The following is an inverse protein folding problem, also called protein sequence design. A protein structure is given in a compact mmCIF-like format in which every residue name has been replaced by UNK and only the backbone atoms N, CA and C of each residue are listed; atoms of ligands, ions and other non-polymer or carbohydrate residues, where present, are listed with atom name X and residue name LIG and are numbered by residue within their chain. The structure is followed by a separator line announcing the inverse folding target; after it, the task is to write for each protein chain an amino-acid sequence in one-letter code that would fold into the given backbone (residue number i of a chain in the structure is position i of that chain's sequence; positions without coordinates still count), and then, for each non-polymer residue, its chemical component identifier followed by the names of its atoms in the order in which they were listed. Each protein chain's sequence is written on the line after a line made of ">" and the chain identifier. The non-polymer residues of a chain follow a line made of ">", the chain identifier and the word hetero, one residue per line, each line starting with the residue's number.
data_IF_267397799960
#
_entry.id   IF_267397799960
#
_cell.length_a   1.000
_cell.length_b   1.000
_cell.length_c   1.000
_cell.angle_alpha   90.00
_cell.angle_beta   90.00
_cell.angle_gamma   90.00
#
_symmetry.space_group_name_H-M   'P 1'
#
loop_
_entity.id
_entity.type
_entity.pdbx_description
1 polymer ?
#
# COMPACT_ATOMS: atom_id res chain seq x y z
N UNK A 1 -4.91 13.38 -4.47
CA UNK A 1 -4.34 14.74 -4.37
C UNK A 1 -3.48 14.88 -3.34
N UNK A 2 -3.69 14.56 -1.64
CA UNK A 2 -2.49 14.66 -0.82
C UNK A 2 -1.77 13.35 -0.82
N UNK A 3 -1.93 12.00 -1.29
CA UNK A 3 -1.09 11.54 -0.82
C UNK A 3 0.14 11.11 -1.10
N UNK A 4 1.08 11.95 -2.20
CA UNK A 4 2.28 12.40 -2.39
C UNK A 4 3.05 12.64 -0.95
N UNK A 5 1.90 13.31 -0.22
CA UNK A 5 2.61 14.04 1.27
C UNK A 5 2.43 12.95 1.98
N UNK A 6 1.46 12.17 2.04
CA UNK A 6 1.60 11.06 2.81
C UNK A 6 2.32 9.66 2.34
N UNK A 7 2.79 9.69 1.59
CA UNK A 7 4.07 8.63 1.01
C UNK A 7 5.42 9.25 1.69
N UNK A 8 5.31 10.85 1.50
CA UNK A 8 6.69 11.32 1.77
C UNK A 8 6.76 11.84 3.28
N UNK A 9 5.69 11.75 3.58
CA UNK A 9 5.51 12.80 5.29
C UNK A 9 7.36 12.39 6.18
N UNK A 10 7.48 11.11 6.13
CA UNK A 10 8.70 10.31 6.93
C UNK A 10 9.87 10.55 6.79
N UNK A 11 10.11 10.48 5.11
CA UNK A 11 11.06 10.68 3.87
C UNK A 11 11.42 12.23 4.37
N UNK A 12 13.08 12.17 4.19
CA UNK A 12 13.83 13.57 4.19
C UNK A 12 15.18 13.71 3.01
N UNK A 13 15.13 14.93 2.61
CA UNK A 13 16.09 15.56 1.35
C UNK A 13 15.67 15.13 -0.21
N UNK A 14 16.24 14.04 -0.58
CA UNK A 14 16.28 13.47 -2.28
C UNK A 14 14.96 12.43 -2.16
N UNK A 15 15.35 11.55 -1.01
CA UNK A 15 14.08 10.39 -0.49
C UNK A 15 12.69 11.38 -0.67
N UNK A 16 12.09 12.39 -0.23
CA UNK A 16 11.07 13.15 0.03
C UNK A 16 10.68 13.22 -1.22
N UNK A 17 11.43 13.99 -2.05
CA UNK A 17 10.81 14.68 -3.52
C UNK A 17 10.89 13.75 -4.42
N UNK A 18 11.63 12.37 -4.15
CA UNK A 18 11.51 11.41 -5.30
C UNK A 18 10.11 10.61 -4.75
N UNK A 19 9.55 10.62 -3.56
CA UNK A 19 8.36 9.80 -2.45
C UNK A 19 7.51 10.78 -3.27
N UNK A 20 7.22 11.65 -3.33
CA UNK A 20 6.26 12.60 -4.15
C UNK A 20 6.27 12.55 -5.68
N UNK A 21 7.20 12.11 -5.89
CA UNK A 21 7.14 12.44 -7.64
C UNK A 21 6.21 10.54 -7.82
N UNK A 22 7.10 9.57 -7.15
CA UNK A 22 6.89 8.44 -7.63
C UNK A 22 5.38 8.12 -7.43
N UNK A 23 5.09 8.71 -5.99
CA UNK A 23 3.71 8.45 -5.95
C UNK A 23 2.46 9.39 -6.66
N UNK A 24 3.18 10.20 -7.40
CA UNK A 24 1.83 11.29 -7.63
C UNK A 24 2.25 10.48 -9.23
N UNK A 25 2.91 9.63 -10.00
CA UNK A 25 3.19 8.90 -11.12
C UNK A 25 2.16 7.89 -11.48
N UNK A 26 2.33 7.15 -10.01
CA UNK A 26 2.00 5.70 -10.22
C UNK A 26 0.15 5.68 -9.61
N UNK A 27 -0.25 7.42 -8.86
CA UNK A 27 -1.37 7.21 -9.02
C UNK A 27 -2.28 8.18 -10.04
N UNK A 28 -1.68 8.67 -11.41
CA UNK A 28 -1.70 8.83 -12.65
C UNK A 28 -1.72 8.27 -13.65
N UNK A 29 -1.30 6.94 -13.46
CA UNK A 29 -0.78 5.12 -14.41
C UNK A 29 -2.23 4.95 -13.85
N UNK A 30 -2.38 4.98 -12.23
CA UNK A 30 -3.58 4.07 -12.06
C UNK A 30 -4.62 4.28 -12.21
N UNK A 31 -5.27 6.02 -12.16
CA UNK A 31 -6.16 6.86 -12.83
C UNK A 31 -6.95 6.32 -14.10
N UNK A 32 -5.60 6.40 -15.01
CA UNK A 32 -5.85 5.95 -16.20
C UNK A 32 -6.18 4.79 -16.83
N UNK A 33 -5.89 3.85 -16.25
CA UNK A 33 -5.51 2.39 -16.11
C UNK A 33 -7.13 1.96 -15.96
N UNK A 34 -7.52 2.77 -14.41
CA UNK A 34 -8.60 1.96 -13.58
C UNK A 34 -9.61 2.58 -14.75
N UNK A 35 -9.63 4.00 -15.27
CA UNK A 35 -11.12 3.67 -16.18
C UNK A 35 -11.24 3.20 -17.75
N UNK A 36 -10.21 2.73 -18.14
CA UNK A 36 -9.70 2.21 -19.27
C UNK A 36 -10.52 0.69 -18.59
N UNK A 37 -10.16 0.03 -17.61
CA UNK A 37 -10.92 -1.41 -17.25
C UNK A 37 -11.81 -1.24 -16.60
N UNK A 38 -12.78 0.02 -15.86
CA UNK A 38 -13.74 0.08 -15.66
C UNK A 38 -14.80 -0.17 -17.13
N UNK A 39 -14.21 0.76 -17.67
CA UNK A 39 -15.06 0.60 -19.06
C UNK A 39 -15.10 -0.75 -19.74
N UNK A 40 -13.92 -1.23 -19.72
CA UNK A 40 -13.47 -2.84 -20.55
C UNK A 40 -14.61 -3.77 -20.00
N UNK A 41 -14.93 -3.82 -18.43
CA UNK A 41 -15.40 -4.95 -17.47
C UNK A 41 -17.03 -4.68 -17.45
N UNK A 42 -17.27 -3.53 -18.10
CA UNK A 42 -18.78 -3.11 -18.29
C UNK A 42 -19.17 -3.80 -19.85
N UNK A 43 -20.49 -4.23 -20.06
CA UNK A 43 -20.81 -4.60 -21.01
C UNK A 43 -21.13 -3.62 -22.17
N UNK A 44 -21.42 -2.99 -22.08
CA UNK A 44 -21.60 -1.99 -22.73
C UNK A 44 -20.93 -0.30 -22.74
N UNK A 45 -19.69 -0.72 -22.04
CA UNK A 45 -18.45 0.40 -22.18
C UNK A 45 -18.37 1.20 -21.00
N UNK A 46 -19.88 1.19 -20.05
CA UNK A 46 -20.04 2.57 -19.37
C UNK A 46 -18.79 2.84 -18.09
N UNK A 47 -18.66 3.50 -17.32
CA UNK A 47 -17.66 3.37 -15.70
C UNK A 47 -18.60 3.00 -15.19
N UNK A 48 -18.22 2.37 -13.98
CA UNK A 48 -18.70 2.37 -12.66
C UNK A 48 -18.33 3.35 -11.41
N UNK A 49 -18.82 3.94 -10.94
CA UNK A 49 -18.11 5.28 -10.12
C UNK A 49 -17.82 4.73 -8.88
N UNK A 50 -17.97 3.37 -8.50
CA UNK A 50 -17.58 2.62 -7.01
C UNK A 50 -16.11 2.21 -7.27
N UNK A 51 -15.12 2.25 -9.24
CA UNK A 51 -14.47 1.85 -9.50
C UNK A 51 -13.45 3.03 -9.80
N UNK A 52 -13.90 4.13 -9.93
CA UNK A 52 -13.48 5.62 -10.02
C UNK A 52 -13.26 6.41 -8.73
N UNK A 53 -13.90 6.12 -7.65
CA UNK A 53 -13.87 6.93 -6.09
C UNK A 53 -12.53 6.00 -5.73
N UNK A 54 -12.85 4.68 -5.49
CA UNK A 54 -11.71 4.02 -5.04
C UNK A 54 -10.41 3.56 -5.59
N UNK A 55 -10.74 2.51 -6.60
CA UNK A 55 -9.28 1.83 -7.50
C UNK A 55 -8.28 3.12 -8.11
N UNK A 56 -8.88 4.20 -8.66
CA UNK A 56 -7.96 5.05 -8.67
C UNK A 56 -6.89 5.63 -8.07
N UNK A 57 -7.30 5.46 -6.89
CA UNK A 57 -6.29 5.13 -5.39
C UNK A 57 -5.14 4.57 -5.27
N UNK A 58 -5.34 3.32 -5.25
CA UNK A 58 -4.57 1.63 -5.34
C UNK A 58 -3.26 2.03 -5.87
N UNK A 59 -2.94 2.97 -6.98
CA UNK A 59 -1.31 3.61 -6.83
C UNK A 59 -0.56 3.97 -6.03
N UNK A 60 -1.59 4.93 -4.92
CA UNK A 60 -0.86 5.30 -3.93
C UNK A 60 -0.62 4.31 -2.75
N UNK A 61 -1.13 2.93 -2.71
CA UNK A 61 -1.07 2.02 -1.79
C UNK A 61 0.31 1.17 -2.00
N UNK A 62 -0.29 1.05 -3.43
CA UNK A 62 0.78 0.10 -3.97
C UNK A 62 2.25 0.69 -3.76
N UNK A 63 2.68 1.83 -4.02
CA UNK A 63 3.87 2.26 -4.47
C UNK A 63 4.38 2.88 -2.87
N UNK A 64 3.31 2.70 -1.98
CA UNK A 64 3.90 2.74 -0.82
C UNK A 64 5.19 2.70 0.02
N UNK A 65 5.34 1.22 -0.18
CA UNK A 65 6.29 0.79 0.67
C UNK A 65 8.02 0.89 -0.29
N UNK A 66 7.85 1.49 -1.65
CA UNK A 66 8.86 1.89 -2.07
C UNK A 66 8.78 3.01 -2.86
N UNK A 67 8.32 4.40 -2.46
CA UNK A 67 8.18 5.75 -2.87
C UNK A 67 9.12 6.27 -2.82
N UNK A 68 10.18 6.02 -2.04
CA UNK A 68 11.66 6.28 -1.44
C UNK A 68 12.30 6.01 -1.90
N UNK A 69 12.24 4.57 -2.49
CA UNK A 69 13.42 3.81 -3.37
C UNK A 69 13.47 4.47 -4.70
N UNK A 70 14.76 4.13 -5.64
CA UNK A 70 14.94 4.39 -6.83
C UNK A 70 14.28 3.05 -7.89
N UNK A 71 12.83 3.38 -7.97
CA UNK A 71 12.39 2.39 -9.35
C UNK A 71 12.25 3.15 -10.25
N UNK A 72 12.76 4.43 -10.63
CA UNK A 72 12.44 5.58 -11.63
C UNK A 72 10.90 5.42 -11.97
N UNK A 73 10.62 6.69 -12.51
CA UNK A 73 9.54 6.86 -13.09
C UNK A 73 8.32 6.07 -14.27
N UNK A 74 8.79 5.08 -14.84
CA UNK A 74 8.96 3.67 -15.55
C UNK A 74 8.24 2.76 -14.58
N UNK A 75 9.02 2.59 -13.19
CA UNK A 75 8.81 1.88 -12.43
C UNK A 75 7.42 2.15 -11.73
N UNK A 76 6.78 3.78 -11.25
CA UNK A 76 6.17 3.94 -10.53
C UNK A 76 4.71 3.59 -11.12
N UNK A 77 5.03 4.13 -13.02
CA UNK A 77 3.86 3.97 -13.84
C UNK A 77 3.79 2.60 -13.63
N UNK A 78 4.33 1.59 -14.08
CA UNK A 78 3.97 0.34 -14.18
C UNK A 78 3.40 -0.37 -12.59
N UNK A 79 3.68 -0.27 -11.41
CA UNK A 79 3.12 -0.82 -10.28
C UNK A 79 1.98 0.16 -10.19
N UNK A 80 1.78 1.59 -10.44
CA UNK A 80 0.35 2.07 -10.39
C UNK A 80 -0.67 1.34 -11.89
N UNK A 81 -0.51 1.14 -12.71
CA UNK A 81 -0.97 0.32 -13.58
C UNK A 81 -1.41 -1.04 -12.94
N UNK A 82 -0.51 -2.10 -12.41
CA UNK A 82 -0.92 -3.33 -11.95
C UNK A 82 -2.07 -3.03 -10.71
N UNK A 83 -2.03 -2.19 -10.08
CA UNK A 83 -2.29 -1.64 -8.65
C UNK A 83 -3.83 -1.27 -9.03
N UNK A 84 -4.56 -0.62 -10.70
CA UNK A 84 -5.46 -0.71 -10.66
C UNK A 84 -6.33 -1.98 -11.57
N UNK A 85 -5.50 -2.88 -11.98
CA UNK A 85 -5.87 -3.95 -12.64
C UNK A 85 -6.39 -4.77 -11.57
N UNK A 86 -5.54 -4.66 -10.49
CA UNK A 86 -5.63 -6.06 -9.19
C UNK A 86 -7.15 -5.25 -8.46
N UNK A 87 -7.41 -3.78 -8.42
CA UNK A 87 -8.31 -2.90 -7.36
C UNK A 87 -9.37 -3.22 -8.35
N UNK A 88 -9.41 -3.07 -9.97
CA UNK A 88 -10.48 -2.64 -10.33
C UNK A 88 -11.10 -4.21 -10.78
N UNK A 89 -10.27 -5.08 -10.98
CA UNK A 89 -10.84 -6.41 -10.71
C UNK A 89 -11.56 -7.05 -9.67
N UNK A 90 -10.59 -6.88 -8.72
CA UNK A 90 -11.06 -6.72 -7.06
C UNK A 90 -12.56 -6.54 -6.61
N UNK A 91 -12.74 -5.19 -7.37
CA UNK A 91 -14.54 -4.30 -7.00
C UNK A 91 -15.19 -5.47 -7.98
N UNK A 92 -15.06 -5.68 -9.77
CA UNK A 92 -15.99 -6.82 -9.88
C UNK A 92 -16.18 -7.97 -9.62
N UNK A 93 -15.27 -8.62 -9.64
CA UNK A 93 -15.18 -9.93 -9.48
C UNK A 93 -14.81 -10.56 -7.91
N UNK A 94 -13.56 -10.06 -7.69
CA UNK A 94 -13.42 -10.56 -5.94
C UNK A 94 -14.62 -10.27 -4.85
N UNK A 95 -15.10 -9.04 -4.73
CA UNK A 95 -16.06 -8.84 -3.51
C UNK A 95 -17.24 -9.45 -3.73
N UNK A 96 -17.72 -9.71 -4.99
CA UNK A 96 -19.17 -10.13 -5.06
C UNK A 96 -18.39 -11.60 -4.78
N UNK A 97 -17.38 -12.56 -4.77
CA UNK A 97 -17.27 -13.56 -4.46
C UNK A 97 -17.21 -13.87 -3.09
N UNK A 98 -16.01 -12.80 -2.24
CA UNK A 98 -15.82 -13.15 -0.82
C UNK A 98 -17.56 -12.71 -0.12
N UNK A 99 -18.36 -11.84 -0.78
CA UNK A 99 -19.68 -11.78 -0.13
C UNK A 99 -20.57 -13.09 -0.39
N UNK A 100 -20.73 -13.52 -1.48
CA UNK A 100 -21.60 -14.54 -1.69
C UNK A 100 -21.15 -16.15 -1.26
N UNK A 101 -19.96 -16.33 -1.51
CA UNK A 101 -19.26 -17.86 -1.20
C UNK A 101 -18.52 -17.57 -0.05
N UNK A 102 -17.73 -16.74 0.88
CA UNK A 102 -17.01 -16.79 1.81
C UNK A 102 -17.63 -15.76 3.27
N UNK A 103 -18.98 -15.30 3.10
CA UNK A 103 -19.55 -14.39 3.79
C UNK A 103 -18.75 -12.96 4.21
N UNK A 104 -17.57 -12.51 3.64
CA UNK A 104 -17.01 -11.48 3.98
C UNK A 104 -17.40 -10.38 3.11
N UNK A 105 -18.16 -9.53 4.26
CA UNK A 105 -18.85 -8.29 3.72
C UNK A 105 -18.24 -7.25 4.08
N UNK A 106 -17.48 -6.74 2.56
CA UNK A 106 -16.86 -5.55 2.66
C UNK A 106 -17.47 -4.17 2.07
N UNK A 107 -17.95 -3.19 2.63
CA UNK A 107 -18.95 -2.45 2.56
C UNK A 107 -17.98 -1.70 1.47
N UNK A 108 -17.16 -1.24 1.45
CA UNK A 108 -16.12 -0.23 1.31
C UNK A 108 -15.09 -0.77 -0.22
N UNK A 109 -15.21 -2.44 -0.13
CA UNK A 109 -14.24 -2.78 -1.00
C UNK A 109 -12.61 -2.83 -0.61
N UNK A 110 -12.31 -2.44 0.57
CA UNK A 110 -11.20 -1.63 1.49
C UNK A 110 -10.05 -3.42 0.97
N UNK A 111 -10.24 -4.31 1.10
CA UNK A 111 -9.76 -5.65 0.49
C UNK A 111 -9.32 -5.04 -1.08
N UNK A 112 -9.94 -4.38 -1.98
CA UNK A 112 -9.92 -4.05 -3.04
C UNK A 112 -8.77 -3.08 -3.32
N UNK A 113 -8.91 -2.05 -2.40
CA UNK A 113 -8.03 -0.73 -2.19
C UNK A 113 -6.69 -0.85 -1.55
N UNK A 114 -7.27 -1.54 -0.44
CA UNK A 114 -5.66 -1.54 0.45
C UNK A 114 -4.77 -2.75 0.29
N UNK A 115 -6.11 -3.78 0.82
CA UNK A 115 -5.92 -5.30 0.76
C UNK A 115 -4.65 -5.63 -0.04
N UNK A 116 -5.41 -6.23 -0.87
CA UNK A 116 -4.22 -6.67 -2.56
C UNK A 116 -3.61 -5.64 -2.96
N UNK A 117 -3.44 -4.42 -3.32
CA UNK A 117 -2.93 -3.08 -3.56
C UNK A 117 -1.40 -3.23 -2.33
N UNK A 118 -1.63 -3.92 -1.01
CA UNK A 118 -0.50 -3.34 -0.09
C UNK A 118 0.17 -4.89 0.02
N UNK A 119 -0.55 -5.53 -0.84
CA UNK A 119 0.27 -7.18 -0.67
C UNK A 119 1.39 -6.65 -1.55
N UNK A 120 0.98 -5.87 -2.91
CA UNK A 120 1.72 -5.66 -3.83
C UNK A 120 2.69 -5.16 -3.59
N UNK A 121 2.39 -4.03 -3.05
CA UNK A 121 3.81 -2.88 -2.44
C UNK A 121 4.82 -4.02 -1.70
N UNK A 122 4.06 -4.79 -0.82
CA UNK A 122 5.66 -5.39 -0.24
C UNK A 122 6.37 -6.28 -0.75
N UNK A 123 5.23 -6.98 -1.71
CA UNK A 123 6.52 -7.85 -2.98
C UNK A 123 7.53 -7.00 -3.78
N UNK A 124 6.71 -5.96 -3.71
CA UNK A 124 7.89 -5.27 -4.90
C UNK A 124 8.94 -4.32 -4.17
N UNK A 125 8.63 -4.23 -3.01
CA UNK A 125 9.69 -3.83 -2.09
C UNK A 125 10.71 -5.01 -1.70
N UNK A 126 10.06 -6.09 -1.75
CA UNK A 126 11.49 -7.03 -1.79
C UNK A 126 12.00 -7.17 -2.79
N UNK A 127 11.05 -6.83 -4.06
CA UNK A 127 12.43 -7.00 -5.40
C UNK A 127 12.74 -5.74 -5.80
N UNK A 128 12.75 -4.81 -5.11
CA UNK A 128 13.59 -3.88 -5.01
C UNK A 128 14.69 -3.72 -4.15
N UNK A 129 14.45 -3.97 -2.80
CA UNK A 129 15.56 -4.34 -2.03
C UNK A 129 16.42 -5.46 -2.45
N UNK A 130 15.74 -6.49 -3.40
CA UNK A 130 17.04 -7.04 -4.17
C UNK A 130 17.87 -6.83 -4.70
N UNK A 131 17.45 -5.46 -5.75
CA UNK A 131 18.12 -4.57 -6.90
C UNK A 131 19.06 -3.76 -6.45
N UNK A 132 18.53 -3.29 -5.29
CA UNK A 132 19.65 -2.31 -5.09
C UNK A 132 20.73 -2.33 -4.47
N UNK A 133 21.62 -1.80 -5.02
CA UNK A 133 23.45 -1.45 -4.90
C UNK A 133 23.67 -0.33 -4.84
N UNK A 134 25.09 -0.46 -4.29
CA UNK A 134 25.93 1.28 -4.60
C UNK A 134 26.10 1.42 -5.92
N UNK A 135 25.77 1.07 -7.27
CA UNK A 135 26.23 1.61 -8.20
C UNK A 135 25.06 2.19 -8.90
N UNK A 136 23.74 2.25 -8.54
CA UNK A 136 22.67 2.51 -8.69
C UNK A 136 22.24 4.06 -7.15
N UNK A 137 22.71 3.77 -6.17
CA UNK A 137 22.16 4.33 -4.79
C UNK A 137 23.62 5.23 -4.34
N UNK A 138 24.87 4.51 -4.65
CA UNK A 138 25.87 5.09 -4.09
C UNK A 138 25.56 4.54 -2.13
N UNK A 139 26.29 5.79 -1.48
CA UNK A 139 26.62 5.43 0.02
C UNK A 139 25.15 5.64 0.42
N UNK A 140 24.09 6.32 -0.13
CA UNK A 140 22.71 6.65 0.45
C UNK A 140 22.00 5.08 0.61
N UNK A 141 22.38 4.57 -0.20
CA UNK A 141 21.72 2.96 0.18
C UNK A 141 21.72 2.44 1.27
N UNK A 142 22.62 2.93 2.20
CA UNK A 142 22.92 2.30 4.00
C UNK A 142 22.09 3.37 4.94
N UNK A 143 21.35 4.67 4.35
CA UNK A 143 20.57 5.46 4.28
C UNK A 143 19.37 4.58 4.67
N UNK A 144 18.79 4.10 3.40
CA UNK A 144 17.53 3.30 2.92
C UNK A 144 17.45 2.17 3.76
N UNK A 145 18.50 1.42 3.72
CA UNK A 145 18.53 -0.23 4.75
C UNK A 145 19.66 -0.04 5.17
N UNK A 146 19.91 0.62 6.57
CA UNK A 146 20.96 0.59 7.70
C UNK A 146 21.21 -0.39 8.24
N UNK A 147 20.45 -1.68 8.17
CA UNK A 147 21.42 -3.37 8.19
C UNK A 147 22.32 -3.52 7.76
N UNK A 148 21.92 -3.10 6.27
CA UNK A 148 23.20 -3.09 5.17
C UNK A 148 24.37 -2.72 5.19
N UNK A 149 24.61 -1.69 5.97
CA UNK A 149 25.65 -0.88 6.51
C UNK A 149 26.76 -1.88 6.91
N UNK A 150 28.33 -1.82 6.50
CA UNK A 150 29.11 -2.80 7.53
C UNK A 150 29.33 -2.73 8.45
N UNK A 151 29.40 -3.43 9.21
CA UNK A 151 30.06 -3.52 11.11
C UNK A 151 30.92 -2.37 11.08
N UNK A 152 31.23 -1.69 12.55
CA UNK A 152 31.71 -0.54 12.69
C UNK A 152 33.24 -0.59 12.63
N UNK A 153 33.38 -1.79 13.37
CA UNK A 153 35.08 -2.64 13.16
C UNK A 153 35.22 -3.05 11.55
N UNK A 154 35.23 -2.14 10.31
CA UNK A 154 35.51 -3.20 9.11
C UNK A 154 35.83 -1.61 8.32
N UNK A 155 37.12 -2.02 7.60
CA UNK A 155 37.95 -0.98 6.89
C UNK A 155 36.39 -0.24 5.88
N UNK A 156 35.79 -0.86 5.33
CA UNK A 156 34.38 -0.89 4.54
C UNK A 156 34.02 0.31 5.21
N UNK A 157 33.11 0.00 6.22
CA UNK A 157 32.62 1.10 6.92
C UNK A 157 33.47 2.55 7.45
N UNK A 158 34.94 2.61 7.67
CA UNK A 158 35.25 3.90 7.90
C UNK A 158 35.48 4.63 6.13
N UNK A 159 35.59 3.72 5.45
CA UNK A 159 35.63 4.37 4.33
C UNK A 159 33.98 5.43 4.14
N UNK A 160 33.01 4.27 4.69
CA UNK A 160 31.56 4.88 3.89
C UNK A 160 31.59 6.07 4.80
N UNK A 161 31.98 6.07 6.09
CA UNK A 161 31.90 6.84 6.93
C UNK A 161 33.10 8.49 6.91
N UNK A 162 34.10 8.31 6.34
CA UNK A 162 34.64 8.92 5.83
C UNK A 162 34.33 10.07 4.64
N UNK A 163 33.18 9.76 3.63
CA UNK A 163 32.46 9.89 2.97
C UNK A 163 31.19 11.31 3.11
N UNK A 164 30.61 10.02 3.84
CA UNK A 164 28.91 10.24 4.58
C UNK A 164 28.73 10.57 5.91
N UNK A 165 29.06 11.30 6.78
CA UNK A 165 29.28 11.37 8.24
C UNK A 165 28.03 10.75 9.10
N UNK A 166 26.81 10.96 8.06
CA UNK A 166 25.28 10.23 8.28
C UNK A 166 24.76 8.96 8.78
N UNK A 167 26.08 7.95 8.27
CA UNK A 167 25.72 6.73 7.52
C UNK A 167 25.83 6.17 9.26
N UNK A 168 24.98 5.14 9.71
CA UNK A 168 25.37 4.50 11.08
C UNK A 168 25.97 2.89 11.11
N UNK A 169 26.80 1.89 11.81
CA UNK A 169 27.13 1.05 11.49
C UNK A 169 25.83 -0.13 11.19
N UNK A 170 26.08 -1.21 10.76
CA UNK A 170 24.99 -1.97 10.52
C UNK A 170 25.94 -3.73 10.32
N UNK A 171 24.80 -4.63 10.27
CA UNK A 171 24.60 -5.75 10.48
C UNK A 171 25.42 -6.37 9.24
N UNK A 172 25.82 -5.36 8.66
CA UNK A 172 26.32 -6.05 7.04
C UNK A 172 25.54 -7.13 6.25
N UNK A 173 23.84 -6.87 6.41
CA UNK A 173 22.97 -7.52 5.53
C UNK A 173 23.18 -7.58 3.99
N UNK A 174 23.04 -8.76 3.70
CA UNK A 174 22.86 -9.26 1.74
C UNK A 174 21.85 -8.38 1.92
N UNK A 175 21.99 -8.18 0.19
CA UNK A 175 20.53 -7.71 -0.55
C UNK A 175 19.27 -8.66 -0.25
N UNK A 176 20.17 -10.07 -0.43
CA UNK A 176 19.37 -10.93 -0.29
C UNK A 176 18.18 -10.84 0.83
N UNK A 177 19.34 -10.85 2.37
CA UNK A 177 18.51 -10.70 3.61
C UNK A 177 18.08 -9.49 3.46
N UNK A 178 18.29 -8.60 3.33
CA UNK A 178 17.11 -6.98 3.15
C UNK A 178 15.45 -7.44 2.42
N UNK A 179 15.93 -8.64 1.20
CA UNK A 179 14.23 -8.77 0.86
C UNK A 179 13.97 -9.43 1.45
N UNK A 180 14.71 -10.73 1.95
CA UNK A 180 13.52 -11.54 2.87
C UNK A 180 12.95 -10.77 4.29
N UNK A 181 13.89 -9.82 4.69
CA UNK A 181 13.01 -9.52 5.83
C UNK A 181 11.84 -8.53 4.94
N UNK A 182 11.80 -8.29 4.06
CA UNK A 182 10.65 -7.43 3.88
C UNK A 182 9.48 -8.08 3.35
N UNK A 183 9.81 -9.74 2.82
CA UNK A 183 8.69 -10.69 3.11
C UNK A 183 8.43 -10.67 4.45
N UNK A 184 9.55 -10.95 5.00
CA UNK A 184 8.62 -11.51 6.85
C UNK A 184 8.07 -9.97 7.46
N UNK A 185 8.26 -9.22 7.06
CA UNK A 185 7.86 -8.21 7.52
C UNK A 185 6.07 -7.94 7.37
N UNK A 186 5.75 -8.42 5.65
CA UNK A 186 4.70 -8.32 4.91
C UNK A 186 4.22 -9.85 5.58
N UNK A 187 4.53 -11.04 5.87
CA UNK A 187 3.55 -11.62 6.45
C UNK A 187 3.69 -11.59 7.51
N UNK A 188 4.12 -10.95 8.46
CA UNK A 188 4.00 -10.65 10.21
C UNK A 188 3.01 -9.64 10.09
N UNK A 189 2.78 -8.74 9.58
CA UNK A 189 2.04 -7.77 9.32
C UNK A 189 0.44 -8.38 9.18
N UNK A 190 0.26 -9.51 8.12
CA UNK A 190 -0.63 -10.11 7.53
C UNK A 190 -1.04 -11.12 8.88
N UNK A 191 -0.18 -11.82 9.65
CA UNK A 191 -0.50 -11.88 10.95
C UNK A 191 -1.19 -11.64 12.03
N UNK A 192 -0.96 -10.32 12.20
CA UNK A 192 -1.08 -9.60 13.03
C UNK A 192 -2.32 -8.94 12.79
N UNK A 193 -2.44 -8.47 11.32
CA UNK A 193 -3.43 -7.85 11.50
C UNK A 193 -5.14 -9.33 11.21
N UNK A 194 -4.82 -10.43 10.74
CA UNK A 194 -5.56 -11.28 10.52
C UNK A 194 -5.97 -11.67 12.53
N UNK A 195 -5.35 -11.72 13.09
CA UNK A 195 -5.38 -12.44 14.50
C UNK A 195 -5.88 -11.31 15.20
N UNK A 196 -5.41 -10.05 15.14
CA UNK A 196 -6.00 -8.77 15.76
C UNK A 196 -7.05 -8.61 15.48
N UNK A 197 -7.39 -8.66 14.42
CA UNK A 197 -9.32 -8.27 14.02
C UNK A 197 -9.97 -9.35 13.84
N UNK A 198 -9.68 -10.52 14.11
CA UNK A 198 -11.05 -11.28 14.77
C UNK A 198 -10.18 -11.16 16.18
N UNK A 199 -10.00 -10.99 16.99
CA UNK A 199 -9.88 -10.46 18.43
C UNK A 199 -10.71 -9.44 18.69
N UNK A 200 -10.74 -8.20 17.77
CA UNK A 200 -11.39 -7.06 18.01
C UNK A 200 -12.74 -7.39 17.46
N UNK A 201 -12.87 -8.17 16.27
CA UNK A 201 -14.28 -8.54 16.24
C UNK A 201 -15.08 -9.33 17.38
N UNK A 202 -14.46 -10.01 17.71
CA UNK A 202 -15.33 -11.04 18.77
C UNK A 202 -15.43 -9.74 19.99
N UNK A 203 -14.43 -9.05 20.77
CA UNK A 203 -14.85 -8.42 21.03
C UNK A 203 -16.17 -7.11 21.34
N UNK A 204 -16.32 -6.37 19.98
CA UNK A 204 -17.00 -5.47 19.79
C UNK A 204 -18.71 -6.10 18.88
N UNK A 205 -18.59 -7.96 19.30
CA UNK A 205 -19.51 -8.38 18.84
C UNK A 205 -20.66 -8.74 20.37
N UNK A 206 -19.63 -8.08 21.07
CA UNK A 206 -20.19 -8.45 22.79
C UNK A 206 -21.34 -7.60 22.70
N UNK A 207 -22.93 -8.25 23.71
CA UNK A 207 -24.03 -7.08 23.52
C UNK A 207 -24.25 -5.95 24.52
N UNK A 208 -22.33 -5.65 24.86
CA UNK A 208 -22.60 -4.30 26.13
C UNK A 208 -22.56 -3.60 24.96
N UNK A 209 -21.79 -3.11 23.94
CA UNK A 209 -21.41 -2.51 22.85
C UNK A 209 -23.20 -2.62 21.95
N UNK A 210 -24.66 -2.97 21.92
CA UNK A 210 -25.47 -2.53 21.45
C UNK A 210 -25.13 -3.10 19.78
N UNK A 211 -24.43 -3.91 18.94
CA UNK A 211 -24.22 -3.97 17.55
C UNK A 211 -25.80 -4.14 16.85
N UNK A 212 -25.94 -3.43 15.81
CA UNK A 212 -26.94 -2.93 14.89
C UNK A 212 -27.67 -3.94 14.25
N UNK A 213 -28.79 -4.26 14.26
CA UNK A 213 -29.75 -5.26 13.73
C UNK A 213 -29.81 -5.22 12.01
N UNK A 214 -29.95 -6.21 11.43
CA UNK A 214 -29.57 -6.44 9.78
C UNK A 214 -30.56 -5.11 9.19
N UNK A 215 -32.00 -4.80 9.67
CA UNK A 215 -32.81 -3.76 9.17
C UNK A 215 -31.88 -2.77 9.62
N UNK A 216 -31.30 -2.24 10.66
CA UNK A 216 -30.69 -0.82 11.01
C UNK A 216 -29.42 -0.84 10.15
N UNK A 217 -28.96 -1.97 9.39
CA UNK A 217 -27.81 -1.25 8.87
C UNK A 217 -27.73 -0.23 7.67
N UNK A 218 -26.69 0.08 7.27
CA UNK A 218 -26.59 2.06 6.53
C UNK A 218 -28.08 2.80 6.50
N UNK A 219 -28.59 2.80 7.53
CA UNK A 219 -29.76 4.13 7.90
C UNK A 219 -29.22 4.50 8.71
N UNK A 220 -29.20 5.91 8.61
CA UNK A 220 -28.66 7.18 9.48
C UNK A 220 -30.08 7.14 11.16
N UNK A 221 -30.94 7.35 10.80
CA UNK A 221 -32.24 7.55 11.81
C UNK A 221 -32.26 6.91 13.21
N UNK A 222 -31.44 5.57 13.26
CA UNK A 222 -31.36 5.13 14.62
C UNK A 222 -29.81 6.37 15.48
N UNK A 223 -29.51 6.94 14.65
CA UNK A 223 -28.34 7.98 15.67
C UNK A 223 -28.35 9.24 14.77
N UNK A 224 -29.06 9.52 14.08
CA UNK A 224 -29.24 10.77 13.81
C UNK A 224 -30.82 11.46 13.57
N UNK A 225 -30.71 12.81 13.55
CA UNK A 225 -32.07 13.56 13.77
C UNK A 225 -31.88 13.53 11.90
N UNK A 226 -32.82 12.75 11.24
CA UNK A 226 -32.62 13.10 9.60
C UNK A 226 -34.22 13.91 9.14
N UNK A 227 -34.15 14.68 8.32
CA UNK A 227 -35.24 15.62 7.35
C UNK A 227 -36.33 14.85 7.13
N UNK A 228 -37.32 15.59 7.28
CA UNK A 228 -38.87 14.35 7.01
C UNK A 228 -38.70 14.53 5.85
N UNK A 229 -39.32 13.02 5.29
CA UNK A 229 -39.34 13.06 3.68
C UNK A 229 -39.80 14.00 3.13
N UNK A 230 -39.46 14.38 2.13
CA UNK A 230 -40.75 15.37 1.19
C UNK A 230 -42.08 14.32 0.69
N UNK A 231 -43.18 14.68 0.61
CA UNK A 231 -44.18 14.34 0.27
C UNK A 231 -44.40 13.86 -0.83
#
# INVERSE_FOLDING_TARGET
>A
MFWPSFNSALAVGDEQHRSVINTFVALLACCVVTFAISSLVDGEGRFNMVHIQNATLAGGVAIGSTANMMVHPYGAMMIGALAALISTMGYRFATPFLTKNLKIHDTCGVNNLHGMPGILAGIVSSVVAAMANEENYGYSLYHLYPARSPAENTTEFHKIHSVMIGIEPGSGWSKASQAYAQLEALLTTLAIAVVGGIITGCIIRLPIFDPPKKDQLFDDTDYWEVPEEEP
#
